data_IF_182544157583
#
_entry.id   IF_182544157583
#
_cell.length_a   1.000
_cell.length_b   1.000
_cell.length_c   1.000
_cell.angle_alpha   90.00
_cell.angle_beta   90.00
_cell.angle_gamma   90.00
#
_symmetry.space_group_name_H-M   'P 1'
#
loop_
_entity.id
_entity.type
_entity.pdbx_description
1 polymer ?
#
# COMPACT_ATOMS: atom_id res chain seq x y z
N UNK A 1 26.78 1.37 7.42
CA UNK A 1 25.82 1.02 6.99
C UNK A 1 25.45 -0.33 7.00
N UNK A 2 26.78 -1.07 7.09
CA UNK A 2 26.74 -2.71 7.04
C UNK A 2 25.84 -3.49 8.66
N UNK A 3 26.54 -2.67 9.47
CA UNK A 3 25.54 -2.63 10.57
C UNK A 3 24.18 -2.63 10.71
N UNK A 4 23.37 -1.57 10.15
CA UNK A 4 22.21 -1.37 10.13
C UNK A 4 21.12 -2.52 9.13
N UNK A 5 22.22 -2.89 8.11
CA UNK A 5 21.35 -3.77 7.06
C UNK A 5 21.56 -5.35 7.45
N UNK A 6 22.31 -5.58 8.44
CA UNK A 6 22.35 -6.92 9.02
C UNK A 6 22.04 -6.87 10.02
N UNK A 7 21.51 -6.22 11.02
CA UNK A 7 20.34 -6.40 12.31
C UNK A 7 19.19 -6.43 11.48
N UNK A 8 18.78 -5.24 10.82
CA UNK A 8 17.87 -5.52 10.17
C UNK A 8 17.21 -7.12 9.81
N UNK A 9 18.41 -7.23 8.86
CA UNK A 9 17.76 -8.33 7.85
C UNK A 9 18.19 -9.91 9.00
N UNK A 10 18.44 -9.55 10.19
CA UNK A 10 18.57 -10.63 11.43
C UNK A 10 17.20 -10.66 12.21
N UNK A 11 17.01 -9.36 12.42
CA UNK A 11 15.11 -9.31 12.82
C UNK A 11 14.07 -9.80 12.12
N UNK A 12 14.50 -9.30 10.70
CA UNK A 12 13.35 -9.84 9.70
C UNK A 12 13.35 -11.46 9.75
N UNK A 13 14.39 -12.12 9.52
CA UNK A 13 14.69 -13.34 9.25
C UNK A 13 14.39 -14.39 10.55
N UNK A 14 14.34 -14.02 11.63
CA UNK A 14 13.19 -14.48 12.66
C UNK A 14 11.82 -14.63 12.97
N UNK A 15 11.02 -13.89 11.92
CA UNK A 15 10.07 -14.11 11.05
C UNK A 15 9.63 -14.25 10.09
N UNK A 16 10.29 -14.26 9.20
CA UNK A 16 10.10 -14.74 8.14
C UNK A 16 11.41 -15.18 7.27
N UNK A 17 10.64 -16.21 6.17
CA UNK A 17 12.12 -17.26 5.62
C UNK A 17 13.17 -16.18 4.94
N UNK A 18 13.00 -14.78 4.40
CA UNK A 18 13.45 -14.06 3.57
C UNK A 18 12.67 -12.61 3.90
N UNK A 19 13.86 -11.62 3.98
CA UNK A 19 13.58 -10.07 3.70
C UNK A 19 12.57 -9.93 2.64
N UNK A 20 12.53 -10.91 1.29
CA UNK A 20 11.54 -10.40 0.45
C UNK A 20 10.31 -11.33 0.29
N UNK A 21 10.29 -12.18 1.22
CA UNK A 21 8.92 -12.93 1.62
C UNK A 21 8.42 -11.92 2.62
N UNK A 22 8.83 -11.58 3.64
CA UNK A 22 8.36 -9.94 4.81
C UNK A 22 7.95 -9.31 3.28
N UNK A 23 8.86 -8.43 2.72
CA UNK A 23 7.97 -7.63 1.78
C UNK A 23 6.63 -8.03 0.87
N UNK A 24 6.58 -9.48 0.40
CA UNK A 24 5.32 -9.87 -0.10
C UNK A 24 3.93 -9.89 0.71
N UNK A 25 4.37 -10.20 1.68
CA UNK A 25 3.31 -11.17 2.72
C UNK A 25 3.06 -9.00 2.88
N UNK A 26 3.17 -7.85 3.52
CA UNK A 26 3.51 -7.14 3.80
C UNK A 26 2.52 -5.77 2.91
N UNK A 27 3.00 -5.89 1.84
CA UNK A 27 2.54 -5.51 0.64
C UNK A 27 1.20 -6.48 0.03
N UNK A 28 0.59 -7.46 0.54
CA UNK A 28 -0.32 -8.38 0.37
C UNK A 28 -0.98 -8.05 1.10
N UNK A 29 -1.29 -7.82 2.63
CA UNK A 29 -1.83 -7.61 3.42
C UNK A 29 -1.80 -5.97 3.11
N UNK A 30 -1.25 -4.85 2.58
CA UNK A 30 -1.42 -3.57 2.62
C UNK A 30 -2.87 -3.79 1.44
N UNK A 31 -2.51 -4.25 -0.03
CA UNK A 31 -3.55 -4.08 -0.99
C UNK A 31 -4.93 -4.86 -0.37
N UNK A 32 -5.12 -6.06 0.68
CA UNK A 32 -6.49 -6.49 1.22
C UNK A 32 -6.41 -5.54 1.49
N UNK A 33 -5.98 -4.30 2.30
CA UNK A 33 -6.91 -3.18 2.84
C UNK A 33 -7.25 -2.09 2.14
N UNK A 34 -6.73 -2.09 1.42
CA UNK A 34 -6.89 -1.14 0.03
C UNK A 34 -8.23 -1.44 -0.35
N UNK A 35 -8.41 -3.39 -0.65
CA UNK A 35 -9.68 -3.45 -1.07
C UNK A 35 -10.69 -2.73 -0.07
N UNK A 36 -10.32 -3.41 0.86
CA UNK A 36 -11.46 -2.75 2.04
C UNK A 36 -11.58 -1.11 2.17
N UNK A 37 -10.44 -0.41 1.67
CA UNK A 37 -10.86 1.32 1.54
C UNK A 37 -11.70 1.53 0.12
N UNK A 38 -11.31 0.78 -1.31
CA UNK A 38 -12.08 1.39 -2.11
C UNK A 38 -13.51 0.65 -1.60
N UNK A 39 -13.99 -0.38 -1.29
CA UNK A 39 -14.98 -0.97 -0.92
C UNK A 39 -16.10 0.39 -0.07
N UNK A 40 -15.68 0.61 0.76
CA UNK A 40 -16.09 1.40 2.28
C UNK A 40 -16.12 2.65 1.56
N UNK A 41 -15.38 3.24 0.93
CA UNK A 41 -15.74 4.73 0.14
C UNK A 41 -16.30 4.67 -1.12
N UNK A 42 -16.07 4.06 -2.09
CA UNK A 42 -17.67 3.51 -2.79
C UNK A 42 -18.86 3.49 -2.29
N UNK A 43 -19.06 3.14 -1.25
CA UNK A 43 -20.26 2.74 -0.42
C UNK A 43 -20.75 3.97 0.48
N UNK A 44 -19.64 5.02 1.12
CA UNK A 44 -19.95 5.89 1.36
C UNK A 44 -20.48 7.36 0.55
N UNK A 45 -20.00 7.21 -0.52
CA UNK A 45 -20.13 7.71 -2.14
C UNK A 45 -21.86 7.20 -2.89
N UNK A 46 -22.73 6.33 -1.85
CA UNK A 46 -23.60 5.95 -2.31
C UNK A 46 -23.90 4.66 -3.27
N UNK A 47 -22.93 4.92 -3.95
CA UNK A 47 -22.78 3.31 -5.15
C UNK A 47 -23.10 1.86 -4.21
N UNK A 48 -22.57 1.83 -3.21
CA UNK A 48 -22.71 0.13 -2.56
C UNK A 48 -23.40 0.02 -1.45
N UNK A 49 -24.26 1.22 -0.93
CA UNK A 49 -24.92 1.01 0.12
C UNK A 49 -25.98 -0.16 -0.19
N UNK A 50 -26.66 -0.66 -0.76
CA UNK A 50 -27.41 -1.93 -0.71
C UNK A 50 -26.20 -3.18 -0.62
N UNK A 51 -25.55 -3.28 -1.20
CA UNK A 51 -24.64 -4.06 -0.41
C UNK A 51 -23.41 -4.31 0.75
N UNK A 52 -23.66 -3.32 0.82
CA UNK A 52 -22.95 -2.78 2.46
C UNK A 52 -23.74 -2.37 3.16
N UNK A 53 -24.32 -3.19 4.25
CA UNK A 53 -25.48 -2.85 4.72
C UNK A 53 -25.12 -2.29 6.20
N UNK A 54 -23.99 -2.05 6.66
CA UNK A 54 -23.63 -1.57 7.51
C UNK A 54 -24.18 0.00 8.20
N UNK A 55 -24.18 0.66 8.86
CA UNK A 55 -24.49 1.85 9.87
C UNK A 55 -22.91 2.93 8.71
N UNK A 56 -23.79 3.84 8.50
CA UNK A 56 -22.28 4.74 8.30
C UNK A 56 -21.25 5.48 9.16
N UNK A 57 -22.16 5.38 10.18
CA UNK A 57 -20.50 5.55 11.64
C UNK A 57 -19.88 4.40 11.39
N UNK A 58 -20.31 2.95 11.29
CA UNK A 58 -19.34 2.25 11.55
C UNK A 58 -18.30 1.61 10.29
N UNK A 59 -19.00 1.67 9.13
CA UNK A 59 -18.41 2.11 7.69
C UNK A 59 -16.93 3.11 7.73
N UNK A 60 -17.79 4.24 8.18
CA UNK A 60 -16.20 5.66 8.44
C UNK A 60 -15.63 5.01 9.37
N UNK A 61 -15.80 4.41 10.43
CA UNK A 61 -14.99 4.07 11.31
C UNK A 61 -13.82 3.20 10.75
N UNK A 62 -14.41 1.98 9.95
CA UNK A 62 -13.66 0.82 9.56
C UNK A 62 -12.99 1.48 8.43
N UNK A 63 -13.10 2.41 7.00
CA UNK A 63 -12.82 3.15 6.43
C UNK A 63 -11.46 4.15 6.99
N UNK A 64 -11.51 4.59 8.21
CA UNK A 64 -10.37 4.77 8.92
C UNK A 64 -9.51 4.47 9.30
N UNK A 65 -10.07 3.01 9.94
CA UNK A 65 -8.80 2.28 10.52
C UNK A 65 -8.13 1.47 9.81
N UNK A 66 -8.71 0.76 8.83
CA UNK A 66 -8.10 -0.29 7.99
C UNK A 66 -7.36 0.80 6.81
N UNK A 67 -7.25 1.97 6.53
CA UNK A 67 -6.22 3.30 5.99
C UNK A 67 -5.02 3.64 6.94
N UNK A 68 -5.57 3.45 8.05
CA UNK A 68 -4.08 3.52 9.02
C UNK A 68 -3.23 2.10 9.09
N UNK A 69 -4.15 1.44 9.02
CA UNK A 69 -3.48 -0.34 9.24
C UNK A 69 -2.72 -0.17 7.84
N UNK A 70 -2.97 -0.18 6.59
CA UNK A 70 -2.48 -0.18 5.39
C UNK A 70 -1.56 0.37 5.29
N UNK A 71 -1.28 1.67 5.56
CA UNK A 71 0.00 2.86 5.93
C UNK A 71 0.86 2.74 5.99
N UNK A 72 0.23 1.38 7.77
CA UNK A 72 1.34 0.80 8.53
C UNK A 72 2.04 -0.26 7.89
N UNK A 73 0.94 -0.92 7.50
CA UNK A 73 1.61 -2.18 6.84
C UNK A 73 2.47 -1.33 5.67
N UNK A 74 3.04 -1.02 4.98
CA UNK A 74 3.52 0.03 3.37
C UNK A 74 4.82 0.86 4.42
N UNK A 75 4.77 0.57 5.36
CA UNK A 75 5.96 1.08 5.93
C UNK A 75 7.36 0.35 6.47
N UNK A 76 7.52 -0.58 6.65
CA UNK A 76 8.58 -1.75 6.31
C UNK A 76 8.95 -2.01 4.74
N UNK A 77 8.04 -2.53 3.97
CA UNK A 77 8.54 -1.91 2.68
C UNK A 77 8.92 -0.99 1.95
N UNK A 78 8.51 0.34 2.49
CA UNK A 78 8.93 1.16 2.13
C UNK A 78 10.24 1.69 2.54
N UNK A 79 10.45 1.04 3.90
CA UNK A 79 11.59 1.71 4.06
C UNK A 79 13.32 0.50 3.66
N UNK A 80 13.10 -0.72 3.23
CA UNK A 80 13.46 -1.32 2.59
C UNK A 80 13.76 -0.69 1.19
N UNK A 81 12.39 -0.24 0.68
CA UNK A 81 12.71 0.05 -0.86
C UNK A 81 13.48 1.27 -1.19
N UNK A 82 13.40 1.84 0.07
CA UNK A 82 13.83 3.89 -0.54
C UNK A 82 15.06 3.56 0.65
N UNK A 83 15.13 3.01 1.47
CA UNK A 83 16.49 3.08 2.05
C UNK A 83 17.56 2.77 2.32
N UNK A 84 17.12 1.41 1.94
CA UNK A 84 18.06 -0.20 1.81
C UNK A 84 18.50 -0.25 -0.13
N UNK A 85 17.45 -0.48 -0.55
CA UNK A 85 17.94 -0.51 -2.67
C UNK A 85 17.71 0.70 -2.90
N UNK A 86 17.18 1.84 -2.84
CA UNK A 86 16.79 3.14 -3.64
C UNK A 86 16.18 2.87 -5.09
N UNK A 87 16.56 4.22 -5.33
CA UNK A 87 15.98 3.92 -7.18
C UNK A 87 16.44 3.08 -7.94
N UNK A 88 15.58 2.25 -8.58
CA UNK A 88 16.51 1.08 -9.50
C UNK A 88 15.57 1.12 -10.69
N UNK A 89 16.44 0.89 -12.24
CA UNK A 89 15.94 0.29 -13.10
C UNK A 89 16.74 -0.57 -14.08
N UNK A 90 16.49 -1.92 -14.03
CA UNK A 90 17.45 -2.78 -14.48
C UNK A 90 16.39 -3.44 -15.52
N UNK A 91 15.38 -3.05 -15.20
CA UNK A 91 14.38 -3.52 -16.39
C UNK A 91 12.76 -2.93 -16.01
N UNK A 92 12.07 -2.55 -17.04
CA UNK A 92 10.65 -2.29 -17.21
C UNK A 92 9.57 -2.17 -15.56
N UNK A 93 9.98 -3.68 -15.25
CA UNK A 93 8.95 -4.29 -13.87
C UNK A 93 9.48 -3.57 -12.63
N UNK A 94 10.80 -3.02 -12.58
CA UNK A 94 11.59 -2.95 -11.63
C UNK A 94 11.15 -0.69 -11.85
N UNK A 95 11.79 -0.90 -12.87
CA UNK A 95 11.23 1.18 -13.34
C UNK A 95 9.32 1.40 -12.73
N UNK A 96 8.94 0.82 -13.14
CA UNK A 96 7.19 0.86 -12.92
C UNK A 96 7.40 1.01 -11.39
N UNK A 97 7.89 0.02 -10.55
CA UNK A 97 8.22 -0.06 -9.18
C UNK A 97 8.66 0.96 -8.85
N UNK A 98 9.85 1.35 -9.05
CA UNK A 98 10.53 2.06 -8.42
C UNK A 98 9.93 3.90 -8.69
N UNK A 99 9.23 4.13 -9.41
CA UNK A 99 8.68 5.78 -9.79
C UNK A 99 7.41 5.03 -8.93
N UNK A 100 6.45 4.11 -9.19
CA UNK A 100 5.32 4.31 -8.49
C UNK A 100 5.41 4.89 -6.91
N UNK A 101 6.87 4.12 -6.09
CA UNK A 101 7.25 3.76 -5.03
C UNK A 101 7.48 4.94 -4.68
N UNK A 102 8.10 5.78 -5.41
CA UNK A 102 8.56 7.37 -5.11
C UNK A 102 7.44 8.41 -5.21
N UNK A 103 6.15 8.11 -5.52
CA UNK A 103 5.01 8.48 -5.65
C UNK A 103 4.16 8.43 -4.77
N UNK A 104 4.05 7.75 -4.18
CA UNK A 104 3.16 6.69 -2.94
C UNK A 104 2.84 7.71 -1.88
N UNK A 105 3.76 8.03 -1.28
CA UNK A 105 3.83 8.73 0.09
C UNK A 105 3.72 10.27 -0.18
N UNK A 106 3.94 11.00 -1.61
CA UNK A 106 3.40 12.31 -2.11
C UNK A 106 2.01 12.72 -2.31
N UNK A 107 1.48 11.22 -2.69
CA UNK A 107 -0.56 11.55 -2.84
C UNK A 107 -0.60 10.77 -1.41
N UNK A 108 -0.33 9.76 -0.90
CA UNK A 108 -0.79 10.68 0.52
C UNK A 108 -0.57 11.43 1.34
N UNK A 109 0.65 12.29 1.37
CA UNK A 109 0.52 13.14 1.98
C UNK A 109 -0.34 14.49 1.24
N UNK A 110 -0.53 14.23 0.26
CA UNK A 110 -1.34 15.48 -0.28
C UNK A 110 -3.20 15.23 -0.18
N UNK A 111 -3.27 13.91 -0.20
CA UNK A 111 -4.40 13.28 0.55
C UNK A 111 -5.25 13.94 1.99
N UNK A 112 -3.91 13.77 2.41
CA UNK A 112 -4.24 14.14 4.16
C UNK A 112 -4.34 15.56 4.37
N UNK A 113 -3.67 16.59 3.38
CA UNK A 113 -4.34 18.00 3.16
C UNK A 113 -5.45 18.16 2.99
N UNK A 114 -6.09 17.46 1.76
CA UNK A 114 -6.83 17.75 1.21
C UNK A 114 -8.48 17.19 2.20
N UNK A 115 -8.14 16.18 3.15
CA UNK A 115 -9.03 15.78 3.46
C UNK A 115 -9.40 17.00 5.05
N UNK A 116 -7.67 17.97 5.45
CA UNK A 116 -8.32 18.66 6.85
C UNK A 116 -8.55 20.14 6.34
N UNK A 117 -7.83 20.47 4.85
CA UNK A 117 -8.28 21.49 4.56
C UNK A 117 -10.14 21.91 3.59
N UNK A 118 -10.96 22.96 4.13
CA UNK A 118 -12.71 23.04 3.77
C UNK A 118 -12.35 23.90 2.69
N UNK A 119 -12.18 23.45 0.80
CA UNK A 119 -12.37 24.30 0.21
C UNK A 119 -12.25 23.28 -1.38
N UNK A 120 -11.61 22.24 -1.36
CA UNK A 120 -11.57 21.19 -2.25
C UNK A 120 -12.84 21.39 -2.63
N UNK A 121 -13.10 20.95 -4.41
CA UNK A 121 -14.14 20.00 -4.95
C UNK A 121 -14.11 18.36 -4.81
N UNK A 122 -15.69 18.28 -4.42
CA UNK A 122 -15.62 16.63 -3.87
C UNK A 122 -15.37 16.00 -4.46
N UNK A 123 -15.40 15.76 -5.99
CA UNK A 123 -14.51 14.93 -6.84
C UNK A 123 -12.67 14.77 -6.56
N UNK A 124 -12.34 15.53 -5.60
CA UNK A 124 -10.79 15.40 -5.64
C UNK A 124 -10.16 14.61 -4.76
N UNK A 125 -11.40 14.57 -3.77
CA UNK A 125 -10.78 13.04 -2.81
C UNK A 125 -11.37 12.00 -3.43
N UNK A 126 -11.72 11.09 -3.77
CA UNK A 126 -12.02 10.25 -5.03
C UNK A 126 -10.96 10.19 -5.77
N UNK A 127 -10.60 11.01 -6.55
CA UNK A 127 -9.20 11.68 -7.44
C UNK A 127 -8.28 10.90 -6.71
N UNK A 128 -8.19 11.42 -5.91
CA UNK A 128 -6.94 11.32 -4.67
C UNK A 128 -6.55 9.35 -3.96
N UNK A 129 -8.10 9.42 -3.61
CA UNK A 129 -8.12 8.19 -2.95
C UNK A 129 -8.00 7.01 -3.97
N UNK A 130 -8.79 6.91 -5.46
CA UNK A 130 -8.17 5.99 -6.24
C UNK A 130 -6.44 6.06 -6.93
N UNK A 131 -6.08 7.30 -7.05
CA UNK A 131 -4.97 7.29 -7.62
C UNK A 131 -3.88 6.49 -5.96
N UNK A 132 -4.23 6.57 -5.49
CA UNK A 132 -3.10 6.24 -4.28
C UNK A 132 -3.31 4.60 -4.22
N UNK A 133 -5.19 4.52 -4.25
CA UNK A 133 -5.23 3.03 -4.06
C UNK A 133 -4.49 2.24 -5.78
N UNK A 134 -4.81 2.73 -6.94
CA UNK A 134 -4.12 2.35 -8.21
C UNK A 134 -2.21 2.36 -7.94
N UNK A 135 -1.87 3.24 -7.65
CA UNK A 135 -0.20 3.28 -7.11
C UNK A 135 -0.19 2.03 -6.16
N UNK A 136 -0.74 1.40 -4.97
CA UNK A 136 -0.44 0.57 -4.26
C UNK A 136 -0.87 -0.80 -4.89
N UNK A 137 -1.50 -0.75 -5.93
CA UNK A 137 -1.95 -2.37 -6.18
C UNK A 137 -1.05 -2.29 -7.49
N UNK A 138 -0.21 -1.49 -8.19
CA UNK A 138 0.48 -1.27 -9.04
C UNK A 138 1.92 -1.43 -8.70
N UNK A 139 2.54 -1.53 -7.18
CA UNK A 139 3.33 -1.86 -6.78
C UNK A 139 2.70 -3.61 -6.10
N UNK A 140 1.69 -3.76 -5.79
CA UNK A 140 1.63 -5.09 -5.91
C UNK A 140 1.74 -5.92 -6.36
N UNK A 141 1.15 -5.75 -7.82
CA UNK A 141 1.44 -6.25 -8.78
C UNK A 141 3.05 -6.34 -9.39
N UNK A 142 3.21 -6.04 -9.01
CA UNK A 142 4.95 -5.54 -9.54
C UNK A 142 5.77 -5.98 -8.61
N UNK A 143 5.51 -6.44 -7.84
CA UNK A 143 6.24 -6.78 -6.60
C UNK A 143 6.04 -8.39 -6.01
N UNK A 144 5.30 -8.27 -4.89
CA UNK A 144 4.32 -9.22 -4.24
C UNK A 144 3.55 -10.25 -5.92
N UNK A 145 2.70 -10.12 -6.27
CA UNK A 145 1.96 -10.97 -7.55
C UNK A 145 2.99 -11.30 -8.06
N UNK A 146 4.11 -10.70 -8.72
CA UNK A 146 5.23 -11.58 -9.89
C UNK A 146 5.65 -12.41 -8.94
N UNK A 147 6.79 -12.63 -7.33
CA UNK A 147 6.92 -12.81 -6.64
C UNK A 147 6.20 -14.37 -6.01
N UNK A 148 4.87 -14.30 -6.15
CA UNK A 148 4.27 -15.63 -6.01
C UNK A 148 3.88 -16.56 -6.89
N UNK A 149 4.40 -15.85 -8.49
CA UNK A 149 3.60 -16.26 -9.28
C UNK A 149 5.11 -17.02 -10.17
N UNK A 150 6.42 -16.37 -10.02
CA UNK A 150 7.69 -16.61 -11.01
C UNK A 150 8.32 -16.90 -9.94
N UNK A 151 8.65 -17.20 -8.37
CA UNK A 151 9.36 -17.54 -7.59
C UNK A 151 8.87 -19.37 -6.92
N UNK A 152 9.42 -20.32 -7.73
CA UNK A 152 8.69 -21.82 -7.35
C UNK A 152 9.70 -21.79 -6.21
N UNK A 153 8.26 -21.80 -5.22
CA UNK A 153 8.60 -22.65 -3.85
C UNK A 153 8.71 -24.08 -3.93
N UNK A 154 10.07 -24.65 -3.91
CA UNK A 154 10.30 -26.34 -3.51
C UNK A 154 9.55 -26.51 -2.63
N UNK A 155 8.83 -27.23 -2.85
CA UNK A 155 8.21 -28.59 -2.12
C UNK A 155 8.68 -29.72 -2.67
#
# INVERSE_FOLDING_TARGET
MLDVNKTYTDIVTTVFSSTIAMKAWFATAAVVLVIVQVSTATRMWGHLQRVIRLPFPVVKRIHRWSGRLAFVCTLPVFFHCVFILGFQHPNTRVLVHSIAGSIVYGVFAAKMVIIREKGYPHWVLPVVGGSLAALLVTLWLTSAFWYFTNVRFGF
#
